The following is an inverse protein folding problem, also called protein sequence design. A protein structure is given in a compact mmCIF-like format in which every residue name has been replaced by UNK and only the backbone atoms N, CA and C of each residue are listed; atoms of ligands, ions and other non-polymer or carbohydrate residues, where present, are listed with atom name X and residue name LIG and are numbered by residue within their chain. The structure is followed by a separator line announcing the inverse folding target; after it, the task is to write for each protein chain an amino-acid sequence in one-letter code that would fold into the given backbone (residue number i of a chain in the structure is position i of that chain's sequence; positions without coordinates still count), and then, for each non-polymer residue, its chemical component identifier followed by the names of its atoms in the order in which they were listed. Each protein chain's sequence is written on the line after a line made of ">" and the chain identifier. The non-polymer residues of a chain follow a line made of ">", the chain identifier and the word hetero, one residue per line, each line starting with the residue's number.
data_IF_371561353951
#
_entry.id   IF_371561353951
#
_cell.length_a   1.000
_cell.length_b   1.000
_cell.length_c   1.000
_cell.angle_alpha   90.00
_cell.angle_beta   90.00
_cell.angle_gamma   90.00
#
_symmetry.space_group_name_H-M   'P 1'
#
loop_
_entity.id
_entity.type
_entity.pdbx_description
1 polymer ?
#
# COMPACT_ATOMS: atom_id res chain seq x y z
N UNK A 1 9.39 -6.91 -10.44
CA UNK A 1 8.67 -7.90 -9.46
C UNK A 1 8.67 -7.15 -8.22
N UNK A 2 7.51 -7.22 -7.67
CA UNK A 2 7.46 -6.46 -5.80
C UNK A 2 8.46 -7.05 -4.46
N UNK A 3 8.69 -6.17 -4.31
CA UNK A 3 9.07 -7.12 -2.70
C UNK A 3 8.44 -7.92 -2.32
N UNK A 4 7.09 -7.41 -1.22
CA UNK A 4 6.29 -8.05 -0.94
C UNK A 4 4.53 -8.18 -1.66
N UNK A 5 4.56 -7.50 -2.40
CA UNK A 5 3.41 -7.31 -3.35
C UNK A 5 3.38 -7.94 -4.72
N UNK A 6 2.81 -9.10 -5.35
CA UNK A 6 2.36 -10.01 -6.05
C UNK A 6 1.38 -9.53 -6.71
N UNK A 7 0.87 -10.09 -8.41
CA UNK A 7 -0.38 -9.76 -8.73
C UNK A 7 -1.43 -10.58 -8.07
N UNK A 8 -1.18 -11.19 -7.88
CA UNK A 8 -1.85 -12.70 -7.12
C UNK A 8 -2.51 -12.19 -5.38
N UNK A 9 -2.17 -11.09 -5.08
CA UNK A 9 -2.26 -10.61 -4.39
C UNK A 9 -3.75 -9.70 -3.84
N UNK A 10 -3.72 -9.25 -5.66
CA UNK A 10 -5.11 -8.37 -5.78
C UNK A 10 -6.40 -9.48 -5.56
N UNK A 11 -6.56 -9.49 -4.34
CA UNK A 11 -7.92 -10.54 -4.28
C UNK A 11 -9.33 -9.51 -3.48
N UNK A 12 -10.26 -10.56 -2.99
CA UNK A 12 -11.75 -9.75 -2.50
C UNK A 12 -11.54 -8.10 -2.57
N UNK A 13 -11.53 -7.09 -1.25
CA UNK A 13 -11.82 -6.24 -1.45
C UNK A 13 -10.88 -4.76 -2.50
N UNK A 14 -9.67 -6.04 -3.29
CA UNK A 14 -8.71 -5.48 -3.98
C UNK A 14 -8.83 -6.27 -5.54
N UNK A 15 -9.67 -6.94 -5.34
CA UNK A 15 -10.04 -7.78 -6.43
C UNK A 15 -10.00 -7.01 -7.96
N UNK A 16 -9.20 -7.55 -9.07
CA UNK A 16 -9.14 -7.03 -9.93
C UNK A 16 -9.91 -7.68 -11.27
N UNK A 17 -9.98 -7.36 -12.32
CA UNK A 17 -10.68 -7.98 -13.22
C UNK A 17 -9.82 -8.89 -14.41
N UNK A 18 -10.15 -10.26 -14.55
CA UNK A 18 -9.15 -11.17 -15.37
C UNK A 18 -8.55 -9.94 -16.11
N UNK A 19 -9.16 -9.30 -17.19
CA UNK A 19 -8.94 -8.56 -18.59
C UNK A 19 -7.70 -7.44 -18.33
N UNK A 20 -7.34 -6.88 -16.90
CA UNK A 20 -6.66 -5.81 -16.42
C UNK A 20 -5.49 -6.25 -15.59
N UNK A 21 -5.16 -7.32 -15.88
CA UNK A 21 -3.81 -7.97 -14.82
C UNK A 21 -2.52 -7.62 -15.88
N UNK A 22 -2.50 -7.02 -17.24
CA UNK A 22 -1.53 -7.20 -17.69
C UNK A 22 -0.30 -5.78 -17.74
N UNK A 23 -1.01 -4.64 -16.62
CA UNK A 23 -0.56 -3.79 -16.52
C UNK A 23 -0.07 -3.32 -14.95
N UNK A 24 -0.80 -4.21 -13.98
CA UNK A 24 -0.31 -4.46 -12.59
C UNK A 24 0.90 -4.56 -12.05
N UNK A 25 2.18 -5.52 -12.73
CA UNK A 25 2.91 -5.57 -12.25
C UNK A 25 3.74 -4.47 -12.32
N UNK A 26 4.03 -3.71 -13.52
CA UNK A 26 4.78 -1.86 -13.64
C UNK A 26 3.75 -1.16 -12.64
N UNK A 27 2.79 -1.25 -12.17
CA UNK A 27 2.52 -0.13 -10.90
C UNK A 27 3.25 -0.88 -9.77
N UNK A 28 2.71 -2.23 -8.99
CA UNK A 28 3.90 -2.95 -8.48
C UNK A 28 5.68 -2.35 -8.16
N UNK A 29 5.95 -2.31 -9.06
CA UNK A 29 7.41 -1.90 -9.73
C UNK A 29 7.57 -0.77 -9.56
N UNK A 30 7.07 0.32 -9.87
CA UNK A 30 7.10 1.16 -9.82
C UNK A 30 6.32 2.41 -8.15
N UNK A 31 5.57 1.48 -7.48
CA UNK A 31 5.20 2.75 -6.56
C UNK A 31 5.28 1.64 -5.20
N UNK A 32 5.63 -0.01 -5.57
CA UNK A 32 6.13 0.02 -4.08
C UNK A 32 7.21 0.18 -3.30
N UNK A 33 8.01 0.10 -3.52
CA UNK A 33 9.77 1.07 -3.41
C UNK A 33 9.59 2.17 -2.49
N UNK A 34 8.71 3.21 -3.73
CA UNK A 34 8.14 4.39 -3.38
C UNK A 34 7.27 4.92 -1.78
N UNK A 35 6.75 3.64 -1.83
CA UNK A 35 5.54 3.58 -0.79
C UNK A 35 5.95 3.36 0.02
N UNK A 36 6.98 2.33 0.45
CA UNK A 36 8.12 1.43 1.77
C UNK A 36 8.81 2.73 2.12
N UNK A 37 9.75 3.58 1.30
CA UNK A 37 10.83 4.38 1.30
C UNK A 37 10.17 6.12 1.97
N UNK A 38 8.69 5.70 1.31
CA UNK A 38 8.02 7.41 1.91
C UNK A 38 7.90 6.65 3.51
N UNK A 39 7.35 5.44 3.77
CA UNK A 39 7.13 5.33 4.56
C UNK A 39 7.87 5.13 6.05
N UNK A 40 9.55 4.65 5.61
CA UNK A 40 10.12 3.99 6.94
C UNK A 40 11.56 5.30 6.87
N UNK A 41 11.29 5.66 5.38
CA UNK A 41 12.57 7.03 5.52
C UNK A 41 13.82 5.83 4.41
N UNK A 42 14.87 6.67 3.76
CA UNK A 42 15.76 5.91 3.04
C UNK A 42 16.59 5.09 3.65
N UNK A 43 17.01 5.42 4.51
CA UNK A 43 18.01 4.22 5.34
C UNK A 43 17.23 3.46 5.93
N UNK A 44 16.27 3.60 7.08
CA UNK A 44 15.77 2.26 7.41
C UNK A 44 14.90 1.21 6.09
N UNK A 45 14.50 1.79 5.03
CA UNK A 45 13.60 1.14 3.64
C UNK A 45 15.15 0.24 3.45
N UNK A 46 16.39 0.64 2.99
CA UNK A 46 17.19 -0.08 2.72
C UNK A 46 17.84 -1.02 3.81
N UNK A 47 17.86 -0.94 4.86
CA UNK A 47 18.02 -1.69 6.25
C UNK A 47 16.95 -3.07 5.92
N UNK A 48 15.30 -2.49 6.05
CA UNK A 48 14.28 -3.54 5.93
C UNK A 48 14.40 -4.32 4.50
N UNK A 49 14.14 -3.83 3.20
CA UNK A 49 15.14 -4.42 2.08
C UNK A 49 15.79 -5.46 1.91
N UNK A 50 16.81 -5.35 2.80
CA UNK A 50 18.12 -6.33 2.57
C UNK A 50 17.96 -7.24 3.60
N UNK A 51 17.29 -7.44 4.82
CA UNK A 51 16.44 -8.46 5.33
C UNK A 51 15.61 -9.18 4.95
N UNK A 52 14.63 -9.04 4.17
CA UNK A 52 13.39 -9.27 3.55
C UNK A 52 14.08 -10.50 2.73
N UNK A 53 13.73 -11.79 3.44
CA UNK A 53 14.00 -13.02 2.64
C UNK A 53 12.97 -13.48 1.37
N UNK A 54 13.84 -13.18 0.37
CA UNK A 54 13.42 -13.16 -1.07
C UNK A 54 13.38 -14.64 -1.32
N UNK A 55 13.57 -15.37 -0.64
CA UNK A 55 13.48 -17.06 -0.41
C UNK A 55 12.20 -17.48 0.35
N UNK A 56 11.91 -17.13 1.31
CA UNK A 56 10.60 -17.31 2.71
C UNK A 56 9.52 -16.88 1.18
N UNK A 57 8.80 -17.90 1.67
CA UNK A 57 6.92 -17.63 1.06
C UNK A 57 6.24 -16.17 1.81
N UNK A 58 5.85 -15.34 1.03
CA UNK A 58 5.36 -14.50 1.49
C UNK A 58 6.72 -13.26 1.54
N UNK A 59 7.65 -13.46 1.54
CA UNK A 59 8.84 -12.16 1.50
C UNK A 59 8.70 -11.50 2.10
N UNK A 60 9.10 -12.51 3.50
CA UNK A 60 8.68 -11.99 5.31
C UNK A 60 10.48 -11.50 5.86
N UNK A 61 10.49 -10.34 6.70
CA UNK A 61 11.65 -10.08 7.31
C UNK A 61 12.25 -11.12 8.18
N UNK A 62 13.80 -11.24 8.35
CA UNK A 62 13.83 -12.02 9.31
C UNK A 62 14.16 -11.47 10.80
N UNK A 63 13.74 -10.06 10.68
CA UNK A 63 14.42 -9.49 11.83
C UNK A 63 13.27 -9.15 12.80
N UNK A 64 13.40 -9.52 14.16
CA UNK A 64 12.40 -9.50 15.23
C UNK A 64 11.63 -7.69 14.97
N UNK A 65 12.55 -6.88 14.77
CA UNK A 65 11.66 -5.29 14.80
C UNK A 65 10.91 -5.85 13.75
N UNK A 66 11.56 -5.80 12.54
CA UNK A 66 11.14 -5.43 11.09
C UNK A 66 9.87 -6.05 11.07
N UNK A 67 10.17 -7.46 11.83
CA UNK A 67 8.60 -8.64 11.52
C UNK A 67 7.54 -7.73 12.74
N UNK A 68 8.00 -7.32 13.05
CA UNK A 68 6.55 -6.35 14.24
C UNK A 68 6.12 -5.17 13.40
N UNK A 69 6.69 -4.38 12.52
CA UNK A 69 6.09 -3.12 11.82
C UNK A 69 6.04 -4.11 10.38
N UNK A 70 5.75 -5.03 9.97
CA UNK A 70 5.62 -5.89 8.78
C UNK A 70 4.04 -6.38 8.94
N UNK A 71 3.91 -7.08 10.36
CA UNK A 71 2.74 -7.61 10.77
C UNK A 71 1.89 -6.85 11.27
N UNK A 72 0.25 -7.32 11.17
CA UNK A 72 -0.94 -6.26 11.72
C UNK A 72 0.03 -6.05 13.28
N UNK A 73 -0.10 -4.62 14.00
CA UNK A 73 -0.53 -4.11 14.67
C UNK A 73 -1.82 -4.19 15.54
N UNK A 74 -1.73 -3.98 17.21
CA UNK A 74 -3.49 -4.48 17.76
C UNK A 74 -2.31 -3.45 18.93
N UNK A 75 -2.64 -2.46 19.76
CA UNK A 75 -2.28 -2.23 20.70
C UNK A 75 -2.93 -0.73 21.46
N UNK A 76 -3.55 -1.22 22.68
CA UNK A 76 -3.86 0.04 23.27
C UNK A 76 -3.13 0.96 23.87
N UNK A 77 -3.64 1.94 23.47
CA UNK A 77 -2.50 3.16 23.83
C UNK A 77 -3.70 4.19 24.95
N UNK A 78 -3.46 4.90 25.57
CA UNK A 78 -4.22 6.19 26.19
C UNK A 78 -5.84 5.86 25.84
N UNK A 79 -6.54 5.00 26.48
CA UNK A 79 -7.78 4.31 25.98
C UNK A 79 -8.04 4.54 24.60
N UNK A 80 -7.74 4.27 23.73
CA UNK A 80 -7.62 4.10 22.01
C UNK A 80 -7.25 2.51 21.62
N UNK A 81 -7.52 2.38 20.91
CA UNK A 81 -6.56 1.10 20.12
C UNK A 81 -5.77 1.63 18.65
N UNK A 82 -4.61 1.55 19.03
CA UNK A 82 -4.16 1.81 17.25
C UNK A 82 -4.04 0.22 16.61
N UNK A 83 -4.93 0.25 15.48
CA UNK A 83 -4.54 -1.03 14.87
C UNK A 83 -4.15 -0.20 13.14
N UNK A 84 -3.31 -1.38 13.02
CA UNK A 84 -2.81 -1.14 11.20
C UNK A 84 -2.57 -3.23 11.18
N UNK A 85 -3.34 -3.19 9.83
CA UNK A 85 -3.66 -4.45 9.18
C UNK A 85 -2.00 -4.95 8.57
N UNK A 86 -0.69 -4.30 9.10
CA UNK A 86 0.11 -4.12 8.48
C UNK A 86 0.96 -3.83 7.20
N UNK A 87 2.19 -3.85 6.59
CA UNK A 87 2.51 -3.20 5.73
C UNK A 87 2.38 -3.75 4.34
N UNK A 88 2.18 -4.97 4.21
CA UNK A 88 1.11 -5.66 3.10
C UNK A 88 -0.10 -5.04 2.55
N UNK A 89 -1.23 -5.32 3.58
CA UNK A 89 -2.31 -4.31 3.02
C UNK A 89 -2.14 -3.15 3.05
N UNK A 90 -1.45 -2.32 3.90
CA UNK A 90 -0.84 -0.61 3.40
C UNK A 90 -0.67 -0.70 1.72
N UNK A 91 0.16 -1.14 1.47
CA UNK A 91 0.51 -0.95 0.00
C UNK A 91 0.15 -1.73 -0.79
N UNK A 92 -0.62 -3.02 -0.83
CA UNK A 92 -2.06 -3.51 -1.75
C UNK A 92 -2.55 -2.17 -1.64
N UNK A 93 -3.21 -1.81 -1.12
CA UNK A 93 -4.38 -0.60 -1.33
C UNK A 93 -3.83 0.85 -1.99
N UNK A 94 -2.53 1.14 -1.77
CA UNK A 94 -1.90 2.15 -2.11
C UNK A 94 -1.54 1.93 -3.86
N UNK A 95 -1.18 0.69 -3.97
CA UNK A 95 -1.36 -0.03 -5.49
C UNK A 95 -2.44 0.10 -6.10
N UNK A 96 -3.19 -0.78 -5.35
CA UNK A 96 -4.75 -0.80 -5.94
C UNK A 96 -4.91 0.79 -6.47
N UNK A 97 -5.46 1.85 -5.13
CA UNK A 97 -5.49 3.07 -5.62
C UNK A 97 -4.97 3.99 -6.70
N UNK A 98 -3.42 3.22 -7.22
CA UNK A 98 -3.05 3.94 -8.26
C UNK A 98 -3.12 3.53 -9.39
N UNK A 99 -3.65 2.52 -9.39
CA UNK A 99 -3.96 1.24 -10.45
C UNK A 99 -5.64 1.90 -10.93
N UNK A 100 -6.20 1.97 -10.18
CA UNK A 100 -7.84 2.32 -10.38
C UNK A 100 -7.77 3.86 -11.26
N UNK A 101 -7.18 4.41 -10.57
CA UNK A 101 -7.16 6.08 -10.88
C UNK A 101 -6.32 6.23 -12.52
N UNK A 102 -5.21 5.23 -12.45
CA UNK A 102 -4.86 5.29 -13.52
C UNK A 102 -5.70 4.37 -14.76
N UNK A 103 -6.49 3.61 -14.48
CA UNK A 103 -7.51 2.41 -15.47
C UNK A 103 -8.45 3.57 -16.25
N UNK A 104 -8.56 4.81 -15.96
CA UNK A 104 -10.01 5.17 -16.08
C UNK A 104 -9.27 6.00 -17.83
N UNK A 105 -8.32 6.72 -17.69
CA UNK A 105 -7.86 7.42 -18.91
C UNK A 105 -6.75 6.58 -19.64
N UNK A 106 -7.08 6.19 -20.54
CA UNK A 106 -5.66 5.47 -21.76
C UNK A 106 -5.89 6.52 -22.71
N UNK A 107 -4.58 7.02 -23.01
CA UNK A 107 -3.63 7.48 -24.23
C UNK A 107 -4.10 6.45 -25.27
N UNK A 108 -4.61 7.35 -26.79
CA UNK A 108 -4.75 6.30 -28.18
C UNK A 108 -4.02 7.41 -28.72
N UNK A 109 -3.84 6.91 -29.83
CA UNK A 109 -3.32 8.21 -31.25
C UNK A 109 -4.21 8.79 -31.50
N UNK A 110 -5.31 8.91 -30.95
CA UNK A 110 -6.51 9.85 -31.58
C UNK A 110 -6.80 10.63 -30.11
N UNK A 111 -5.85 10.39 -29.16
CA UNK A 111 -5.93 11.66 -27.82
C UNK A 111 -6.36 10.37 -26.48
N UNK A 112 -6.64 11.37 -25.44
CA UNK A 112 -6.88 10.46 -24.45
C UNK A 112 -8.60 10.50 -24.30
N UNK A 113 -8.46 8.67 -24.19
CA UNK A 113 -10.15 8.43 -24.14
C UNK A 113 -10.20 7.64 -22.80
N UNK A 114 -11.47 7.69 -22.72
CA UNK A 114 -12.10 7.72 -20.94
C UNK A 114 -12.44 6.39 -21.21
N UNK A 115 -12.00 5.16 -20.74
CA UNK A 115 -12.43 3.98 -20.84
C UNK A 115 -13.87 3.58 -20.08
N UNK A 116 -14.60 3.52 -20.93
CA UNK A 116 -16.41 3.22 -21.14
C UNK A 116 -16.87 1.99 -21.20
N UNK A 117 -15.95 0.89 -21.03
CA UNK A 117 -15.71 -0.13 -21.05
C UNK A 117 -16.29 -1.19 -19.99
N UNK A 118 -18.01 -1.00 -19.67
CA UNK A 118 -18.56 -1.23 -18.88
C UNK A 118 -20.28 -1.32 -18.68
N UNK A 119 -20.60 -1.12 -18.92
CA UNK A 119 -22.53 -0.74 -19.47
C UNK A 119 -23.21 -1.32 -17.69
N UNK A 120 -22.33 -0.72 -16.77
CA UNK A 120 -22.84 -0.65 -15.33
C UNK A 120 -22.70 0.23 -14.72
N UNK A 121 -24.18 1.09 -14.27
CA UNK A 121 -24.16 2.01 -13.63
C UNK A 121 -23.73 2.03 -12.60
N UNK A 122 -22.82 3.56 -12.39
CA UNK A 122 -21.53 3.77 -11.34
C UNK A 122 -22.60 4.09 -10.28
N UNK A 123 -22.98 3.30 -9.32
CA UNK A 123 -24.22 4.13 -8.08
C UNK A 123 -23.35 5.77 -7.61
N UNK A 124 -24.05 6.93 -7.41
CA UNK A 124 -23.57 8.05 -7.31
C UNK A 124 -22.72 8.06 -6.09
N UNK A 125 -22.50 6.91 -5.43
CA UNK A 125 -21.76 6.84 -4.12
C UNK A 125 -20.36 6.02 -4.34
N UNK A 126 -19.76 5.65 -5.78
CA UNK A 126 -18.95 4.31 -5.64
C UNK A 126 -17.48 5.64 -6.01
N UNK A 127 -17.81 6.99 -6.15
CA UNK A 127 -16.73 7.85 -5.90
C UNK A 127 -16.01 7.84 -4.52
N UNK A 128 -16.91 7.56 -4.05
CA UNK A 128 -16.17 7.62 -2.19
C UNK A 128 -15.28 6.07 -1.88
N UNK A 129 -15.80 5.02 -2.85
CA UNK A 129 -15.44 3.81 -2.15
C UNK A 129 -13.79 4.06 -2.60
N UNK A 130 -12.93 4.55 -4.03
CA UNK A 130 -11.44 4.50 -3.93
C UNK A 130 -10.82 5.28 -2.98
N UNK A 131 -11.65 6.30 -2.64
CA UNK A 131 -11.12 7.50 -1.32
C UNK A 131 -10.94 6.72 -0.32
N UNK A 132 -12.03 5.68 -0.13
CA UNK A 132 -12.26 5.42 1.68
C UNK A 132 -10.83 4.05 1.38
N UNK A 133 -10.65 3.37 0.54
CA UNK A 133 -9.61 2.37 0.69
C UNK A 133 -8.44 3.42 0.37
N UNK A 134 -7.76 4.47 0.26
CA UNK A 134 -6.94 5.07 0.11
C UNK A 134 -6.69 5.69 1.36
N UNK A 135 -7.65 6.27 2.56
CA UNK A 135 -7.49 6.54 3.89
C UNK A 135 -7.42 5.25 4.47
N UNK A 136 -8.03 3.91 4.30
CA UNK A 136 -7.50 2.99 5.03
C UNK A 136 -6.13 2.96 5.01
N UNK A 137 -5.71 2.33 3.94
CA UNK A 137 -4.01 2.58 3.39
C UNK A 137 -3.24 3.54 4.20
N UNK A 138 -3.67 5.00 4.63
CA UNK A 138 -3.19 5.81 5.24
C UNK A 138 -3.32 5.75 6.89
N UNK A 139 -4.49 5.13 7.03
CA UNK A 139 -4.83 4.69 8.43
C UNK A 139 -3.36 3.77 9.09
N UNK A 140 -3.68 2.87 8.12
CA UNK A 140 -2.38 1.64 8.45
C UNK A 140 -0.93 2.28 8.24
N UNK A 141 -1.10 3.29 7.61
CA UNK A 141 0.48 4.04 7.47
C UNK A 141 1.23 4.90 8.74
N UNK A 142 -0.12 5.27 9.21
CA UNK A 142 -0.24 6.42 10.39
C UNK A 142 0.48 5.79 11.61
N UNK A 143 -0.46 4.50 11.64
CA UNK A 143 -0.56 3.70 12.75
C UNK A 143 1.08 2.93 12.95
N UNK A 144 1.64 2.54 11.66
CA UNK A 144 2.61 2.22 11.58
C UNK A 144 4.03 2.84 11.95
N UNK A 145 3.87 4.48 11.38
CA UNK A 145 4.53 5.49 11.59
C UNK A 145 4.43 5.42 13.22
N UNK A 146 3.49 5.51 13.79
CA UNK A 146 3.22 5.55 14.94
C UNK A 146 3.59 4.88 16.20
N UNK A 147 3.70 3.23 15.60
CA UNK A 147 4.52 2.44 16.49
C UNK A 147 6.15 2.86 16.07
N UNK A 148 6.46 2.92 15.39
CA UNK A 148 7.44 2.92 14.71
C UNK A 148 8.42 4.36 15.98
N UNK A 149 7.82 5.78 15.83
CA UNK A 149 7.75 6.59 16.88
C UNK A 149 8.18 6.16 18.47
N UNK A 150 6.66 5.18 18.99
CA UNK A 150 6.93 4.48 19.89
C UNK A 150 8.19 4.36 20.73
N UNK A 151 8.91 3.12 19.55
CA UNK A 151 9.98 2.28 20.08
C UNK A 151 11.09 2.97 18.98
N UNK A 152 11.36 4.49 19.06
CA UNK A 152 12.56 5.08 17.92
C UNK A 152 13.91 4.52 18.43
N UNK A 153 13.99 3.93 19.43
CA UNK A 153 15.16 3.11 20.40
C UNK A 153 16.08 2.05 19.15
N UNK A 154 14.78 1.51 18.67
CA UNK A 154 14.56 -0.21 18.09
C UNK A 154 15.17 0.45 16.15
N UNK A 155 14.42 2.04 16.25
CA UNK A 155 14.83 2.29 14.49
C UNK A 155 15.03 3.76 14.57
N UNK A 156 16.63 3.17 14.68
CA UNK A 156 17.41 4.61 14.94
C UNK A 156 17.62 5.47 13.50
N UNK A 157 17.55 4.80 12.50
CA UNK A 157 17.60 5.23 11.02
C UNK A 157 15.96 5.57 10.53
N UNK A 158 15.43 5.96 11.12
CA UNK A 158 14.07 6.18 10.81
C UNK A 158 13.98 7.49 10.44
N UNK A 159 13.26 7.73 9.25
CA UNK A 159 12.96 9.45 8.47
C UNK A 159 11.76 9.11 7.41
N UNK A 160 10.60 8.77 7.84
CA UNK A 160 9.51 8.73 6.99
C UNK A 160 8.76 9.80 6.88
N UNK A 161 8.21 9.94 5.61
CA UNK A 161 7.46 11.26 5.42
C UNK A 161 5.89 11.11 6.21
N UNK A 162 4.87 11.63 6.35
CA UNK A 162 3.98 12.09 6.55
C UNK A 162 2.63 11.82 5.22
N UNK A 163 2.31 11.31 5.24
CA UNK A 163 0.63 11.56 4.23
C UNK A 163 -0.56 11.73 4.39
N UNK A 164 -1.02 12.74 3.62
CA UNK A 164 -2.13 13.22 3.92
C UNK A 164 -3.88 12.59 3.31
N UNK A 165 -4.72 12.53 3.94
CA UNK A 165 -6.37 11.54 3.74
C UNK A 165 -6.78 12.53 2.76
N UNK A 166 -7.51 11.87 1.85
CA UNK A 166 -8.05 12.40 0.75
C UNK A 166 -9.64 12.55 1.30
N UNK A 167 -9.96 13.78 1.06
CA UNK A 167 -11.40 14.44 1.88
C UNK A 167 -12.30 14.06 0.39
N UNK A 168 -13.60 14.40 0.75
CA UNK A 168 -15.06 14.27 -0.23
C UNK A 168 -15.16 15.32 -0.99
#
# INVERSE_FOLDING_TARGET
>A
MGLLINATDFIDTFALSKRIVDNISAYIDRYEEKYLADLLGAELYKLFKADVDANAPNQVPTDANYLLIYNSILEDYSNCIVRSEGMKSMILGFIWFEYVRGSKHKHTESGVIYNNVELSTIPAWSSGFIQKRYNESITNYENIQWYICQNSGDYPEYNGICKGRILF
#
